data_IF_835424519930
#
_entry.id   IF_835424519930
#
_cell.length_a   1.000
_cell.length_b   1.000
_cell.length_c   1.000
_cell.angle_alpha   90.00
_cell.angle_beta   90.00
_cell.angle_gamma   90.00
#
_symmetry.space_group_name_H-M   'P 1'
#
loop_
_entity.id
_entity.type
_entity.pdbx_description
1 polymer ?
#
# COMPACT_ATOMS: atom_id res chain seq x y z
N UNK A 1 11.29 14.47 6.04
CA UNK A 1 10.93 12.86 6.11
C UNK A 1 9.97 12.19 5.51
N UNK A 2 10.37 10.76 4.78
CA UNK A 2 9.20 10.26 4.11
C UNK A 2 8.06 10.10 4.97
N UNK A 3 6.84 9.85 4.87
CA UNK A 3 5.62 9.59 5.53
C UNK A 3 5.21 7.99 4.77
N UNK A 4 4.23 6.75 5.58
CA UNK A 4 4.19 6.08 5.41
C UNK A 4 2.40 6.11 4.92
N UNK A 5 2.29 6.04 3.76
CA UNK A 5 1.06 6.28 3.18
C UNK A 5 -0.06 5.24 3.19
N UNK A 6 0.94 3.72 3.20
CA UNK A 6 0.13 2.76 3.10
C UNK A 6 0.81 1.68 3.81
N UNK A 7 0.21 0.40 4.35
CA UNK A 7 1.25 -0.73 4.83
C UNK A 7 0.20 -2.23 5.42
N UNK A 8 1.10 -2.94 4.66
CA UNK A 8 0.37 -4.32 4.65
C UNK A 8 1.14 -5.26 5.51
N UNK A 9 0.69 -6.68 6.42
CA UNK A 9 1.12 -7.44 6.76
C UNK A 9 0.75 -8.72 6.17
N UNK A 10 1.36 -9.85 5.40
CA UNK A 10 0.96 -10.84 5.31
C UNK A 10 2.05 -12.12 5.38
N UNK A 11 1.84 -13.49 5.10
CA UNK A 11 3.02 -14.54 5.79
C UNK A 11 3.24 -14.34 3.80
N UNK A 12 4.57 -14.76 3.79
CA UNK A 12 5.11 -15.09 2.79
C UNK A 12 6.00 -16.39 2.74
N UNK A 13 5.90 -17.09 1.76
CA UNK A 13 6.34 -18.55 2.18
C UNK A 13 7.71 -18.50 1.32
N UNK A 14 9.18 -19.42 1.33
CA UNK A 14 10.10 -19.50 0.82
C UNK A 14 10.04 -19.59 -0.59
N UNK A 15 10.29 -18.80 -1.97
CA UNK A 15 10.14 -18.94 -3.39
C UNK A 15 9.82 -17.49 -3.63
N UNK A 16 9.15 -17.91 -4.78
CA UNK A 16 9.00 -16.30 -5.37
C UNK A 16 7.07 -16.06 -4.45
N UNK A 17 6.99 -15.25 -4.63
CA UNK A 17 5.88 -14.52 -3.78
C UNK A 17 5.10 -12.87 -5.02
N UNK A 18 3.73 -13.38 -5.22
CA UNK A 18 3.45 -11.99 -5.60
C UNK A 18 2.05 -11.11 -5.16
N UNK A 19 2.17 -10.32 -5.39
CA UNK A 19 1.13 -9.31 -4.11
C UNK A 19 0.52 -8.27 -4.82
N UNK A 20 -0.32 -8.11 -5.10
CA UNK A 20 -1.67 -7.52 -5.86
C UNK A 20 -2.66 -6.30 -4.78
N UNK A 21 -1.96 -4.71 -5.58
CA UNK A 21 -2.30 -3.90 -4.62
C UNK A 21 -3.06 -3.20 -5.77
N UNK A 22 -4.45 -2.83 -5.24
CA UNK A 22 -5.67 -1.86 -5.89
C UNK A 22 -4.99 -0.45 -5.68
N UNK A 23 -3.83 0.12 -4.93
CA UNK A 23 -3.33 1.66 -4.58
C UNK A 23 -4.46 2.09 -4.00
N UNK A 24 -4.99 1.12 -3.13
CA UNK A 24 -6.13 1.77 -1.89
C UNK A 24 -5.73 2.48 -0.77
N UNK A 25 -5.62 3.27 -0.35
CA UNK A 25 -4.63 3.93 0.72
C UNK A 25 -5.63 4.29 1.74
N UNK A 26 -7.07 4.52 1.80
CA UNK A 26 -7.74 4.81 2.83
C UNK A 26 -9.10 4.19 2.41
N UNK A 27 -10.01 3.50 3.43
CA UNK A 27 -11.46 3.88 3.32
C UNK A 27 -11.89 4.69 4.25
N UNK A 28 -12.74 5.16 3.74
CA UNK A 28 -13.93 6.35 4.56
C UNK A 28 -14.94 5.36 4.86
N UNK A 29 -15.27 5.18 6.42
CA UNK A 29 -16.50 4.52 6.49
C UNK A 29 -17.03 5.69 6.87
N UNK A 30 -18.11 6.43 6.43
CA UNK A 30 -19.02 7.22 6.75
C UNK A 30 -20.50 7.15 6.79
N UNK A 31 -21.42 7.04 7.96
CA UNK A 31 -22.60 6.43 8.20
C UNK A 31 -23.24 7.56 7.24
N UNK A 32 -23.46 8.37 6.62
CA UNK A 32 -23.61 9.31 5.42
C UNK A 32 -23.93 8.63 4.47
N UNK A 33 -25.36 9.14 4.11
CA UNK A 33 -25.94 8.52 2.71
C UNK A 33 -24.55 8.85 2.11
N UNK A 34 -24.49 8.12 0.77
CA UNK A 34 -23.66 8.24 -0.48
C UNK A 34 -22.43 8.47 -0.16
N UNK A 35 -21.77 8.01 1.04
CA UNK A 35 -20.28 8.10 1.73
C UNK A 35 -19.66 6.74 2.03
N UNK A 36 -21.15 5.72 2.11
CA UNK A 36 -20.64 3.79 2.76
C UNK A 36 -19.70 3.69 1.12
N UNK A 37 -18.86 3.42 2.07
CA UNK A 37 -17.68 2.60 1.02
C UNK A 37 -16.21 3.83 0.16
N UNK A 38 -16.34 5.18 0.51
CA UNK A 38 -15.55 5.71 -0.18
C UNK A 38 -13.94 5.68 -0.24
N UNK A 39 -13.14 4.97 -1.47
CA UNK A 39 -12.15 4.40 -1.23
C UNK A 39 -11.09 5.46 -1.67
N UNK A 40 -10.11 5.75 -0.89
CA UNK A 40 -8.70 7.18 -1.29
C UNK A 40 -7.71 6.22 -2.05
N UNK A 41 -7.53 6.18 -3.08
CA UNK A 41 -6.15 5.57 -3.47
C UNK A 41 -5.20 6.86 -3.21
N UNK A 42 -4.06 6.07 -3.99
CA UNK A 42 -2.68 6.85 -3.84
C UNK A 42 -2.56 7.80 -4.85
N UNK A 43 -1.72 8.76 -4.40
CA UNK A 43 -2.03 10.25 -5.19
C UNK A 43 -0.61 9.61 -6.68
N UNK A 44 -0.55 10.81 -8.07
CA UNK A 44 0.27 10.48 -8.78
C UNK A 44 1.65 10.98 -7.87
N UNK A 45 2.46 10.71 -7.99
CA UNK A 45 3.88 10.76 -7.82
C UNK A 45 5.46 9.57 -7.63
N UNK A 46 6.21 9.82 -7.43
CA UNK A 46 7.15 9.19 -6.53
C UNK A 46 7.42 8.50 -4.87
N UNK A 47 6.96 7.57 -4.95
CA UNK A 47 7.44 6.49 -3.78
C UNK A 47 8.64 5.77 -3.40
N UNK A 48 8.77 5.55 -2.55
CA UNK A 48 9.57 4.43 -1.70
C UNK A 48 8.82 3.46 -1.78
N UNK A 49 9.08 2.14 -2.38
CA UNK A 49 8.11 1.07 -1.93
C UNK A 49 9.42 0.29 -0.92
N UNK A 50 8.36 -0.34 0.67
CA UNK A 50 9.76 -1.04 0.96
C UNK A 50 9.11 -2.65 1.26
N UNK A 51 9.86 -3.75 1.11
CA UNK A 51 9.55 -4.91 1.63
C UNK A 51 10.20 -5.10 2.82
N UNK A 52 9.44 -5.51 3.84
CA UNK A 52 10.56 -6.39 5.22
C UNK A 52 10.32 -7.62 5.59
N UNK A 53 10.90 -8.16 5.68
CA UNK A 53 11.21 -9.74 6.51
C UNK A 53 11.67 -9.76 6.99
N UNK A 54 11.77 -11.20 8.35
CA UNK A 54 12.93 -11.22 9.44
C UNK A 54 14.43 -11.03 8.68
N UNK A 55 14.44 -11.45 7.56
CA UNK A 55 15.80 -12.04 7.17
C UNK A 55 16.55 -10.04 7.00
N UNK A 56 15.75 -9.05 6.75
CA UNK A 56 16.22 -8.04 6.23
C UNK A 56 14.96 -7.13 5.52
N UNK A 57 15.25 -5.90 4.63
CA UNK A 57 14.02 -5.25 3.65
C UNK A 57 14.60 -4.95 2.09
N UNK A 58 14.23 -4.71 1.32
CA UNK A 58 14.15 -4.59 -0.32
C UNK A 58 13.67 -2.86 -0.23
N UNK A 59 13.89 -2.66 -0.96
CA UNK A 59 13.73 -0.92 -1.41
C UNK A 59 13.65 -0.94 -2.71
N UNK A 60 12.71 0.02 -3.21
CA UNK A 60 12.11 -0.17 -5.41
C UNK A 60 11.26 0.98 -5.05
N UNK A 61 12.06 1.90 -6.50
CA UNK A 61 10.67 2.61 -6.62
C UNK A 61 9.72 2.75 -7.26
N UNK A 62 8.63 3.50 -6.66
CA UNK A 62 7.43 3.37 -7.31
C UNK A 62 7.01 4.66 -7.89
N UNK A 63 6.92 5.01 -9.62
CA UNK A 63 6.24 5.72 -10.33
C UNK A 63 4.83 5.86 -10.56
N UNK A 64 3.74 6.62 -10.30
CA UNK A 64 2.40 6.46 -9.83
C UNK A 64 2.13 7.65 -11.30
N UNK A 65 1.18 7.28 -12.46
CA UNK A 65 1.65 8.35 -13.48
C UNK A 65 -0.35 8.97 -13.42
#
# INVERSE_FOLDING_TARGET
KGEIVWQDAWEGKRGLNQFRWDMVTDRVASDLPYFIHYKRYLRRGAYTFRVKTAEGHLDGLLTVE
#
